data_IF_251352313706
#
_entry.id   IF_251352313706
#
_cell.length_a   1.000
_cell.length_b   1.000
_cell.length_c   1.000
_cell.angle_alpha   90.00
_cell.angle_beta   90.00
_cell.angle_gamma   90.00
#
_symmetry.space_group_name_H-M   'P 1'
#
loop_
_entity.id
_entity.type
_entity.pdbx_description
1 polymer ?
#
# COMPACT_ATOMS: atom_id res chain seq x y z
N UNK A 1 -17.68 14.48 6.59
CA UNK A 1 -18.45 13.10 5.79
C UNK A 1 -17.34 12.88 4.79
N UNK A 2 -16.08 12.73 5.22
CA UNK A 2 -14.95 11.53 4.54
C UNK A 2 -15.72 10.40 4.50
N UNK A 3 -16.21 10.38 2.93
CA UNK A 3 -16.93 8.32 2.72
C UNK A 3 -15.45 7.98 2.31
N UNK A 4 -15.36 6.86 3.11
CA UNK A 4 -14.34 6.03 2.81
C UNK A 4 -14.53 5.20 1.49
N UNK A 5 -14.08 5.17 0.32
CA UNK A 5 -14.27 4.82 -0.68
C UNK A 5 -13.92 2.90 -0.01
N UNK A 6 -14.99 2.52 0.44
CA UNK A 6 -14.64 1.05 0.80
C UNK A 6 -14.93 -0.05 -0.55
N UNK A 7 -14.32 -0.02 -1.05
CA UNK A 7 -14.48 -1.21 -2.40
C UNK A 7 -13.45 -0.83 -3.59
N UNK A 8 -12.18 -0.73 -3.03
CA UNK A 8 -11.16 -0.89 -4.44
C UNK A 8 -9.69 -1.76 -3.89
N UNK A 9 -10.21 -3.05 -3.94
CA UNK A 9 -9.57 -3.84 -3.80
C UNK A 9 -8.33 -4.23 -2.10
N UNK A 10 -9.17 -2.88 -1.15
CA UNK A 10 -8.65 -2.87 0.49
C UNK A 10 -8.23 -4.29 0.83
N UNK A 11 -6.74 -4.33 1.77
CA UNK A 11 -6.71 -5.42 2.30
C UNK A 11 -6.39 -5.28 3.89
N UNK A 12 -6.40 -4.07 4.23
CA UNK A 12 -5.77 -4.12 5.89
C UNK A 12 -5.28 -2.87 5.94
N UNK A 13 -4.53 -2.34 7.40
CA UNK A 13 -3.93 -1.62 7.68
C UNK A 13 -3.27 -1.83 8.78
N UNK A 14 -2.19 -1.08 9.14
CA UNK A 14 -0.90 -0.77 10.27
C UNK A 14 -0.45 0.23 10.34
N UNK A 15 0.17 0.45 11.62
CA UNK A 15 0.41 1.74 12.25
C UNK A 15 1.83 1.79 12.72
N UNK A 16 2.15 2.87 12.78
CA UNK A 16 3.42 3.47 13.18
C UNK A 16 3.23 5.00 13.79
N UNK A 17 3.36 5.08 15.09
CA UNK A 17 2.87 5.83 15.95
C UNK A 17 1.53 6.75 15.48
N UNK A 18 1.56 8.10 14.94
CA UNK A 18 0.51 8.75 14.20
C UNK A 18 0.34 8.09 12.76
N UNK A 19 1.06 7.51 12.15
CA UNK A 19 0.84 7.70 10.92
C UNK A 19 0.17 6.01 10.65
N UNK A 20 -0.99 6.12 9.79
CA UNK A 20 -1.53 5.10 9.31
C UNK A 20 -1.18 4.32 8.28
N UNK A 21 -0.92 3.36 7.96
CA UNK A 21 -0.56 2.53 6.75
C UNK A 21 -1.85 1.81 6.09
N UNK A 22 -2.40 1.98 5.07
CA UNK A 22 -3.25 0.87 4.02
C UNK A 22 -2.73 0.04 2.94
N UNK A 23 -3.23 -1.02 2.95
CA UNK A 23 -2.78 -1.36 1.96
C UNK A 23 -3.83 -2.02 0.99
N UNK A 24 -3.64 -1.65 -0.49
CA UNK A 24 -4.86 -2.01 -1.43
C UNK A 24 -4.01 -2.80 -2.66
N UNK A 25 -4.71 -3.94 -3.12
CA UNK A 25 -4.68 -4.30 -3.89
C UNK A 25 -5.18 -3.90 -5.49
N UNK A 26 -4.29 -3.37 -6.58
CA UNK A 26 -4.10 -2.31 -7.33
C UNK A 26 -5.49 -3.12 -8.78
N UNK A 27 -6.30 -2.25 -8.94
CA UNK A 27 -6.88 -3.23 -9.64
C UNK A 27 -7.01 -3.00 -11.56
N UNK A 28 -7.46 -3.53 -12.55
CA UNK A 28 -6.88 -2.76 -13.76
C UNK A 28 -7.68 -1.25 -13.95
N UNK A 29 -8.74 -0.66 -13.23
CA UNK A 29 -9.22 0.45 -13.18
C UNK A 29 -8.43 1.93 -12.62
N UNK A 30 -7.31 1.50 -11.93
CA UNK A 30 -6.24 1.58 -10.81
C UNK A 30 -4.95 1.50 -11.92
N UNK A 31 -4.81 1.00 -13.55
CA UNK A 31 -3.85 0.75 -13.93
C UNK A 31 -2.97 -0.68 -13.52
N UNK A 32 -3.67 -1.70 -12.52
CA UNK A 32 -2.89 -2.95 -12.94
C UNK A 32 -3.24 -3.35 -14.33
N UNK A 33 -2.16 -4.36 -14.33
CA UNK A 33 -2.05 -5.58 -15.41
C UNK A 33 -3.26 -6.79 -14.96
N UNK A 34 -4.23 -7.11 -15.57
CA UNK A 34 -5.22 -7.67 -15.72
C UNK A 34 -4.34 -9.64 -15.88
N UNK A 35 -3.79 -9.86 -16.74
CA UNK A 35 -2.33 -10.90 -16.65
C UNK A 35 -1.39 -10.85 -16.19
N UNK A 36 -0.76 -9.84 -15.44
CA UNK A 36 0.37 -9.77 -15.01
C UNK A 36 0.60 -9.78 -13.44
N UNK A 37 1.77 -9.56 -12.83
CA UNK A 37 1.41 -10.31 -11.38
C UNK A 37 0.89 -8.91 -10.37
N UNK A 38 0.69 -9.40 -9.31
CA UNK A 38 -0.75 -8.80 -8.54
C UNK A 38 0.26 -7.39 -8.14
N UNK A 39 -0.09 -5.85 -8.51
CA UNK A 39 0.43 -4.92 -8.06
C UNK A 39 -0.54 -4.48 -6.86
N UNK A 40 0.38 -3.96 -5.89
CA UNK A 40 0.09 -3.43 -4.83
C UNK A 40 0.52 -2.18 -4.56
N UNK A 41 -0.49 -1.27 -3.87
CA UNK A 41 -0.34 0.15 -3.26
C UNK A 41 -0.23 0.15 -1.73
N UNK A 42 0.58 1.17 -1.20
CA UNK A 42 0.53 1.41 0.43
C UNK A 42 0.29 3.13 0.19
N UNK A 43 -0.89 3.26 0.85
CA UNK A 43 -1.43 5.07 1.33
C UNK A 43 -0.97 4.83 2.65
N UNK A 44 -0.55 6.23 3.13
CA UNK A 44 0.05 6.87 4.59
C UNK A 44 -1.14 7.67 4.89
N UNK A 45 -1.33 7.79 5.88
CA UNK A 45 -2.32 8.91 6.60
C UNK A 45 -1.61 9.36 7.51
N UNK A 46 -0.59 10.49 7.49
CA UNK A 46 -0.11 11.14 8.96
C UNK A 46 -0.73 12.36 9.51
N UNK A 47 -2.08 12.35 9.15
CA UNK A 47 -2.80 13.71 9.66
C UNK A 47 -3.11 14.60 8.61
N UNK A 48 -2.63 14.67 7.52
CA UNK A 48 -2.48 15.73 6.37
C UNK A 48 -3.76 14.78 5.28
N UNK A 49 -4.08 13.59 5.22
CA UNK A 49 -4.87 12.72 4.60
C UNK A 49 -4.50 12.07 3.84
N UNK A 50 -4.75 11.16 3.52
CA UNK A 50 -4.16 9.47 2.75
C UNK A 50 -3.84 9.88 1.53
N UNK A 51 -2.42 9.43 1.24
CA UNK A 51 -2.15 9.87 0.21
C UNK A 51 -0.79 8.59 -0.25
N UNK A 52 -1.01 8.16 -2.00
CA UNK A 52 0.04 6.92 -1.95
C UNK A 52 1.38 7.37 -1.74
N UNK A 53 2.31 6.10 -1.53
CA UNK A 53 3.69 6.72 -0.90
C UNK A 53 4.39 5.02 -1.22
N UNK A 54 3.60 4.61 -1.96
CA UNK A 54 4.55 3.20 -2.55
C UNK A 54 3.72 2.34 -3.59
N UNK A 55 4.05 1.74 -4.73
CA UNK A 55 3.61 0.77 -5.31
C UNK A 55 4.72 -0.28 -5.64
N UNK A 56 4.23 -1.77 -5.36
CA UNK A 56 5.20 -2.60 -5.57
C UNK A 56 4.19 -4.14 -5.88
N UNK A 57 5.03 -4.98 -6.79
CA UNK A 57 4.76 -6.33 -7.07
C UNK A 57 4.64 -7.29 -5.94
N UNK A 58 3.42 -7.83 -5.39
CA UNK A 58 4.18 -9.02 -4.39
C UNK A 58 4.80 -10.27 -4.71
N UNK A 59 5.55 -10.58 -4.14
CA UNK A 59 5.73 -12.12 -4.36
C UNK A 59 7.14 -12.12 -5.37
N UNK A 60 7.59 -10.55 -5.25
CA UNK A 60 8.36 -10.77 -6.66
C UNK A 60 10.03 -10.03 -6.10
N UNK A 61 11.34 -10.47 -7.21
CA UNK A 61 12.23 -9.54 -6.70
C UNK A 61 11.98 -8.22 -7.73
N UNK A 62 11.14 -7.51 -7.92
CA UNK A 62 10.98 -6.23 -8.39
C UNK A 62 11.17 -5.46 -7.34
N UNK A 63 11.98 -4.00 -7.27
CA UNK A 63 12.11 -3.14 -6.51
C UNK A 63 10.90 -2.49 -6.11
N UNK A 64 10.29 -1.80 -5.00
CA UNK A 64 9.12 -0.76 -4.72
C UNK A 64 9.67 0.10 -5.54
N UNK A 65 8.62 0.87 -5.57
CA UNK A 65 8.55 2.57 -6.30
C UNK A 65 8.13 3.31 -4.66
N UNK A 66 8.79 4.15 -4.55
CA UNK A 66 8.16 5.12 -2.99
C UNK A 66 8.28 6.49 -3.86
N UNK A 67 7.46 7.30 -3.38
CA UNK A 67 6.87 8.52 -3.94
C UNK A 67 7.30 9.16 -2.80
N UNK A 68 7.59 10.95 -3.13
CA UNK A 68 7.68 11.88 -2.74
C UNK A 68 9.08 11.28 -1.29
N UNK A 69 9.02 12.06 -0.13
CA UNK A 69 9.54 12.11 0.82
C UNK A 69 10.37 10.70 1.43
N UNK A 70 9.14 9.50 1.14
CA UNK A 70 9.23 8.38 1.11
C UNK A 70 10.49 7.43 0.43
N UNK A 71 11.07 7.67 -0.60
CA UNK A 71 12.22 7.86 -1.47
C UNK A 71 13.62 7.45 -0.59
N UNK A 72 13.87 6.21 -0.31
CA UNK A 72 14.87 6.18 0.82
C UNK A 72 15.24 6.32 2.44
N UNK A 73 13.96 6.22 2.70
CA UNK A 73 12.98 6.56 3.86
C UNK A 73 13.65 5.37 4.63
N UNK A 74 14.44 5.09 6.21
CA UNK A 74 14.36 4.29 6.38
C UNK A 74 13.55 3.44 7.21
N UNK A 75 11.97 3.48 6.96
CA UNK A 75 10.98 2.74 7.29
C UNK A 75 10.01 2.18 6.07
N UNK A 76 10.69 2.31 5.23
CA UNK A 76 10.76 1.88 3.89
C UNK A 76 10.51 0.15 3.84
N UNK A 77 11.55 -0.11 4.38
CA UNK A 77 11.96 -1.91 4.76
C UNK A 77 10.52 -2.22 5.66
N UNK A 78 10.52 -1.55 6.96
CA UNK A 78 9.54 -2.35 8.07
C UNK A 78 8.12 -2.21 7.43
N UNK A 79 7.56 -1.16 6.16
CA UNK A 79 6.04 -0.95 5.90
C UNK A 79 6.66 -1.59 4.65
N UNK A 80 7.67 -2.64 3.94
CA UNK A 80 6.89 -3.40 2.81
C UNK A 80 6.96 -4.96 3.72
N UNK A 81 7.68 -4.41 4.93
CA UNK A 81 7.48 -6.13 5.60
C UNK A 81 6.04 -6.15 5.98
N UNK A 82 5.48 -5.28 6.78
CA UNK A 82 3.96 -4.96 7.01
C UNK A 82 2.78 -5.31 5.96
N UNK A 83 3.08 -4.58 4.87
CA UNK A 83 2.30 -4.86 3.63
C UNK A 83 2.17 -5.89 2.89
N UNK A 84 3.51 -7.02 3.19
CA UNK A 84 3.47 -7.81 2.86
C UNK A 84 2.75 -9.61 3.71
N UNK A 85 2.66 -8.98 5.02
CA UNK A 85 1.82 -9.55 5.97
C UNK A 85 0.28 -9.62 6.16
N UNK A 86 -0.11 -8.26 5.41
CA UNK A 86 -1.56 -7.61 5.29
C UNK A 86 -1.79 -8.56 4.22
N UNK A 87 -0.84 -8.92 2.90
CA UNK A 87 -1.00 -9.34 1.47
C UNK A 87 -1.44 -10.86 1.86
N UNK A 88 -0.31 -11.25 2.71
CA UNK A 88 -0.64 -12.79 3.28
C UNK A 88 -1.98 -13.31 4.45
N UNK A 89 -2.39 -12.31 4.94
CA UNK A 89 -3.63 -12.44 6.09
C UNK A 89 -4.61 -10.90 5.73
N UNK A 90 -5.16 -11.02 4.56
CA UNK A 90 -6.18 -9.50 4.71
C UNK A 90 -7.06 -9.86 5.90
N UNK A 91 -8.14 -8.42 6.01
CA UNK A 91 -8.88 -8.16 7.74
C UNK A 91 -10.04 -8.59 6.38
N UNK A 92 -10.23 -9.04 5.50
CA UNK A 92 -11.38 -9.03 4.83
C UNK A 92 -12.17 -10.78 4.91
#
# INVERSE_FOLDING_TARGET
MAETTLADGWLGDFSRGPAVFTVYRVGPEEGGHPLGPPEYRIECNDGAGPREICRFFGDTDLPAEWFGAWQNDPWCDWILAQANKTIRNPER
#
